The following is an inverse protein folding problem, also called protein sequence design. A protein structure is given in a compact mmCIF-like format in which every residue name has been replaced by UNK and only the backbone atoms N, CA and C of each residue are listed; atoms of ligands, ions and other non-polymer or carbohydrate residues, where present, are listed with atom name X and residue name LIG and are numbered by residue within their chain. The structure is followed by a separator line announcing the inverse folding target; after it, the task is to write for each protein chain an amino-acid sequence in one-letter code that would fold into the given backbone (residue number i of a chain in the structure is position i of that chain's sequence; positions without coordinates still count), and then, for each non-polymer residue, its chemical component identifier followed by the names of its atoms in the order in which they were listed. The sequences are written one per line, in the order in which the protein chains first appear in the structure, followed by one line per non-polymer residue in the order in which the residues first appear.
data_IF_534612533748
#
_entry.id   IF_534612533748
#
_cell.length_a   1.000
_cell.length_b   1.000
_cell.length_c   1.000
_cell.angle_alpha   90.00
_cell.angle_beta   90.00
_cell.angle_gamma   90.00
#
_symmetry.space_group_name_H-M   'P 1'
#
loop_
_entity.id
_entity.type
_entity.pdbx_description
1 polymer ?
#
# COMPACT_ATOMS: atom_id res chain seq x y z
N UNK A 1 -41.70 8.55 -36.03
CA UNK A 1 -41.77 7.07 -35.11
C UNK A 1 -41.46 7.32 -33.93
N UNK A 2 -42.18 7.64 -33.19
CA UNK A 2 -42.06 7.49 -31.51
C UNK A 2 -41.12 6.31 -30.79
N UNK A 3 -39.95 6.83 -30.80
CA UNK A 3 -39.46 5.21 -30.57
C UNK A 3 -40.22 5.25 -28.55
N UNK A 4 -40.12 3.89 -28.40
CA UNK A 4 -41.17 3.54 -27.28
C UNK A 4 -40.23 3.56 -25.94
N UNK A 5 -41.11 3.93 -24.85
CA UNK A 5 -40.62 4.02 -23.99
C UNK A 5 -40.23 2.63 -23.34
N UNK A 6 -38.78 3.20 -22.83
CA UNK A 6 -37.83 2.69 -22.39
C UNK A 6 -37.66 2.56 -20.30
N UNK A 7 -37.72 1.03 -19.87
CA UNK A 7 -37.70 1.11 -18.51
C UNK A 7 -36.00 0.31 -18.21
N UNK A 8 -35.65 0.52 -16.98
CA UNK A 8 -34.63 -0.26 -16.15
C UNK A 8 -35.04 -1.48 -15.74
N UNK A 9 -34.54 -2.48 -15.88
CA UNK A 9 -34.74 -4.13 -15.24
C UNK A 9 -33.76 -4.49 -14.81
N UNK A 10 -33.42 -4.85 -13.83
CA UNK A 10 -32.09 -5.61 -12.86
C UNK A 10 -32.44 -7.09 -12.38
N UNK A 11 -31.38 -7.93 -13.50
CA UNK A 11 -31.56 -9.21 -13.51
C UNK A 11 -30.25 -9.45 -12.50
N UNK A 12 -30.79 -10.60 -11.06
CA UNK A 12 -29.67 -10.94 -10.18
C UNK A 12 -29.47 -12.59 -10.27
N UNK A 13 -28.38 -13.06 -10.55
CA UNK A 13 -28.34 -14.54 -10.55
C UNK A 13 -27.47 -14.84 -9.69
N UNK A 14 -27.95 -15.91 -9.04
CA UNK A 14 -26.96 -16.31 -7.57
C UNK A 14 -26.99 -17.94 -7.47
N UNK A 15 -25.88 -18.50 -7.11
CA UNK A 15 -25.71 -20.17 -6.98
C UNK A 15 -24.58 -20.25 -6.76
N UNK A 16 -24.51 -22.04 -7.12
CA UNK A 16 -23.24 -22.53 -7.11
C UNK A 16 -22.38 -22.33 -8.76
N UNK A 17 -21.22 -21.99 -8.71
CA UNK A 17 -20.71 -21.25 -9.99
C UNK A 17 -20.62 -22.64 -11.26
N UNK A 18 -20.86 -22.51 -12.24
CA UNK A 18 -20.95 -22.96 -13.27
C UNK A 18 -20.82 -22.48 -14.77
N UNK A 19 -19.75 -23.50 -15.37
CA UNK A 19 -19.58 -22.99 -17.00
C UNK A 19 -21.00 -22.61 -17.81
N UNK A 20 -20.60 -22.05 -18.67
CA UNK A 20 -21.65 -21.55 -19.24
C UNK A 20 -22.86 -20.86 -18.48
N UNK A 21 -23.29 -20.02 -17.10
CA UNK A 21 -24.19 -19.20 -16.96
C UNK A 21 -24.28 -17.93 -17.84
N UNK A 22 -23.43 -17.28 -17.43
CA UNK A 22 -22.92 -16.00 -18.10
C UNK A 22 -23.75 -15.84 -19.84
N UNK A 23 -23.36 -17.45 -20.54
CA UNK A 23 -23.81 -17.37 -21.79
C UNK A 23 -25.10 -17.46 -21.73
N UNK A 24 -25.79 -18.51 -21.20
CA UNK A 24 -27.14 -18.88 -21.33
C UNK A 24 -27.99 -17.56 -21.10
N UNK A 25 -27.44 -16.50 -20.19
CA UNK A 25 -28.30 -15.46 -19.43
C UNK A 25 -28.32 -14.42 -20.83
N UNK A 26 -27.34 -14.27 -21.64
CA UNK A 26 -27.13 -13.31 -22.45
C UNK A 26 -27.71 -13.95 -23.90
N UNK A 27 -27.81 -15.06 -23.62
CA UNK A 27 -28.01 -15.94 -24.73
C UNK A 27 -30.46 -15.68 -24.56
N UNK A 28 -30.68 -15.72 -23.67
CA UNK A 28 -31.85 -16.02 -22.99
C UNK A 28 -32.41 -14.31 -23.24
N UNK A 29 -31.66 -13.43 -22.78
CA UNK A 29 -31.79 -11.82 -23.23
C UNK A 29 -31.56 -11.46 -24.71
N UNK A 30 -31.30 -12.17 -25.67
CA UNK A 30 -31.11 -12.26 -27.35
C UNK A 30 -32.54 -11.82 -27.88
N UNK A 31 -32.52 -11.36 -28.64
CA UNK A 31 -33.97 -11.20 -29.29
C UNK A 31 -34.89 -10.24 -29.33
N UNK A 32 -34.93 -9.95 -27.57
CA UNK A 32 -36.05 -9.06 -26.84
C UNK A 32 -35.53 -7.86 -27.20
N UNK A 33 -34.69 -6.84 -28.01
CA UNK A 33 -34.25 -5.88 -28.22
C UNK A 33 -33.57 -5.06 -26.82
N UNK A 34 -32.72 -5.75 -26.31
CA UNK A 34 -32.43 -5.58 -24.58
C UNK A 34 -31.01 -4.77 -25.11
N UNK A 35 -30.95 -3.70 -24.51
CA UNK A 35 -29.39 -2.84 -24.44
C UNK A 35 -28.87 -2.77 -22.59
N UNK A 36 -27.46 -3.44 -22.84
CA UNK A 36 -27.04 -3.73 -21.30
C UNK A 36 -26.48 -2.19 -20.97
N UNK A 37 -26.76 -1.80 -19.80
CA UNK A 37 -26.23 -0.64 -18.75
C UNK A 37 -25.21 -0.81 -17.86
N UNK A 38 -25.50 -2.04 -17.14
CA UNK A 38 -24.25 -2.51 -16.64
C UNK A 38 -24.27 -3.71 -16.52
N UNK A 39 -22.83 -4.79 -15.71
CA UNK A 39 -22.72 -6.04 -15.59
C UNK A 39 -21.48 -6.24 -14.65
N UNK A 40 -21.93 -6.52 -13.77
CA UNK A 40 -21.32 -6.95 -12.43
C UNK A 40 -21.00 -8.68 -12.12
N UNK A 41 -19.69 -9.30 -11.80
CA UNK A 41 -20.05 -10.63 -11.76
C UNK A 41 -18.85 -10.88 -10.66
N UNK A 42 -19.30 -11.19 -9.57
CA UNK A 42 -17.90 -11.89 -8.81
C UNK A 42 -18.28 -13.75 -8.68
N UNK A 43 -17.05 -14.30 -8.31
CA UNK A 43 -16.86 -15.90 -8.18
C UNK A 43 -16.40 -15.81 -6.70
N UNK A 44 -17.02 -16.21 -5.56
CA UNK A 44 -16.01 -16.20 -4.46
C UNK A 44 -16.29 -17.79 -3.70
N UNK A 45 -15.48 -18.28 -3.90
CA UNK A 45 -15.05 -20.03 -3.62
C UNK A 45 -16.44 -21.01 -4.04
N UNK A 46 -16.80 -20.52 -5.61
CA UNK A 46 -17.32 -21.45 -6.68
C UNK A 46 -18.63 -21.02 -6.07
N UNK A 47 -19.04 -20.01 -5.32
CA UNK A 47 -19.99 -19.45 -5.50
C UNK A 47 -20.36 -18.32 -6.05
N UNK A 48 -21.26 -17.91 -7.62
CA UNK A 48 -21.47 -17.01 -8.25
C UNK A 48 -22.81 -16.18 -7.80
N UNK A 49 -22.28 -14.68 -8.50
CA UNK A 49 -22.88 -13.68 -8.04
C UNK A 49 -22.79 -12.69 -9.67
N UNK A 50 -24.04 -12.76 -10.49
CA UNK A 50 -24.00 -11.87 -11.62
C UNK A 50 -25.63 -11.26 -11.71
N UNK A 51 -25.02 -9.61 -11.56
CA UNK A 51 -25.97 -8.86 -11.55
C UNK A 51 -25.77 -8.40 -13.11
N UNK A 52 -26.77 -7.75 -13.28
CA UNK A 52 -26.83 -7.67 -15.13
C UNK A 52 -28.27 -6.08 -14.84
N UNK A 53 -28.09 -4.99 -14.85
CA UNK A 53 -28.89 -4.17 -15.61
C UNK A 53 -28.86 -3.19 -16.93
N UNK A 54 -30.30 -3.66 -17.47
CA UNK A 54 -30.55 -3.37 -18.54
C UNK A 54 -31.58 -2.81 -18.98
N UNK A 55 -31.65 -2.74 -19.99
CA UNK A 55 -32.72 -1.32 -20.61
C UNK A 55 -33.33 -2.05 -22.09
N UNK A 56 -34.77 -2.02 -21.40
CA UNK A 56 -35.50 -2.41 -22.78
C UNK A 56 -36.44 -2.14 -22.96
N UNK A 57 -37.85 -1.78 -23.86
CA UNK A 57 -38.95 -1.37 -24.19
C UNK A 57 -39.69 -1.50 -23.05
N UNK A 58 -40.93 -0.95 -22.36
CA UNK A 58 -41.78 -1.30 -21.71
C UNK A 58 -42.70 -1.89 -22.03
N UNK A 59 -43.17 -2.35 -22.90
CA UNK A 59 -44.09 -3.98 -23.14
C UNK A 59 -42.87 -5.14 -23.58
N UNK A 60 -41.73 -5.32 -23.32
CA UNK A 60 -40.90 -6.22 -23.19
C UNK A 60 -40.64 -6.57 -21.76
N UNK A 61 -40.55 -5.34 -21.05
CA UNK A 61 -40.27 -5.47 -19.34
C UNK A 61 -41.58 -5.67 -18.04
N UNK A 62 -42.73 -5.74 -19.69
CA UNK A 62 -44.20 -6.17 -18.96
C UNK A 62 -44.53 -7.65 -18.91
N UNK A 63 -43.81 -7.86 -19.80
CA UNK A 63 -43.99 -9.68 -20.66
C UNK A 63 -43.55 -10.71 -20.11
N UNK A 64 -44.19 -11.47 -19.46
CA UNK A 64 -44.55 -12.88 -18.53
C UNK A 64 -43.00 -13.56 -19.30
N UNK A 65 -42.89 -13.60 -20.74
CA UNK A 65 -42.28 -14.35 -21.81
C UNK A 65 -40.60 -14.10 -21.42
N UNK A 66 -39.93 -12.81 -21.12
CA UNK A 66 -38.89 -12.58 -20.83
C UNK A 66 -38.71 -13.23 -19.61
N UNK A 67 -39.63 -13.31 -18.04
CA UNK A 67 -39.21 -13.68 -17.31
C UNK A 67 -39.04 -15.18 -17.14
N UNK A 68 -39.80 -16.01 -17.88
CA UNK A 68 -39.94 -17.18 -18.12
C UNK A 68 -38.97 -17.82 -18.90
N UNK A 69 -38.45 -16.89 -19.69
CA UNK A 69 -37.16 -17.11 -20.57
C UNK A 69 -35.69 -17.20 -19.70
N UNK A 70 -35.83 -16.40 -19.03
CA UNK A 70 -34.41 -16.55 -18.44
C UNK A 70 -34.33 -17.28 -17.30
N UNK A 71 -35.79 -16.98 -16.39
CA UNK A 71 -35.58 -18.09 -15.25
C UNK A 71 -35.49 -19.37 -15.70
N UNK A 72 -36.18 -19.87 -17.03
CA UNK A 72 -35.38 -21.45 -17.42
C UNK A 72 -34.38 -21.85 -17.93
N UNK A 73 -34.13 -20.74 -18.45
CA UNK A 73 -32.34 -20.83 -19.11
C UNK A 73 -31.39 -20.82 -16.90
N UNK A 74 -31.65 -20.09 -16.84
CA UNK A 74 -30.79 -19.77 -15.32
C UNK A 74 -31.14 -21.03 -14.47
N UNK A 75 -32.59 -21.75 -14.23
CA UNK A 75 -32.46 -22.83 -13.55
C UNK A 75 -32.22 -23.78 -14.54
N UNK A 76 -32.13 -24.02 -15.66
CA UNK A 76 -31.23 -25.40 -16.13
C UNK A 76 -30.14 -25.69 -16.05
N UNK A 77 -29.09 -24.71 -15.52
CA UNK A 77 -27.89 -24.72 -15.64
C UNK A 77 -27.79 -24.50 -13.44
N UNK A 78 -28.89 -24.99 -13.10
CA UNK A 78 -29.12 -25.28 -11.33
C UNK A 78 -28.38 -23.51 -10.74
N UNK A 79 -28.84 -22.52 -11.10
CA UNK A 79 -28.73 -21.44 -10.10
C UNK A 79 -30.58 -20.80 -10.07
N UNK A 80 -30.32 -19.56 -9.45
CA UNK A 80 -31.43 -18.64 -8.99
C UNK A 80 -31.42 -17.38 -9.60
N UNK A 81 -32.37 -17.02 -10.09
CA UNK A 81 -32.83 -15.53 -10.40
C UNK A 81 -33.11 -14.83 -9.94
N UNK A 82 -33.30 -13.61 -9.62
CA UNK A 82 -34.59 -12.47 -9.60
C UNK A 82 -34.50 -11.94 -10.68
N UNK A 83 -35.64 -10.92 -11.03
CA UNK A 83 -35.74 -9.94 -12.05
C UNK A 83 -36.85 -8.94 -11.24
N UNK A 84 -36.04 -7.66 -11.70
CA UNK A 84 -37.01 -6.76 -10.79
C UNK A 84 -36.70 -4.93 -12.15
N UNK A 85 -37.46 -4.28 -11.46
CA UNK A 85 -37.91 -3.14 -12.11
C UNK A 85 -36.80 -2.22 -11.50
N UNK A 86 -36.31 -1.17 -12.20
CA UNK A 86 -35.75 -0.54 -11.25
C UNK A 86 -35.14 0.86 -11.96
N UNK A 87 -36.27 1.88 -12.00
CA UNK A 87 -36.25 2.99 -12.95
C UNK A 87 -35.30 3.89 -12.03
N UNK A 88 -35.23 3.87 -10.44
CA UNK A 88 -34.62 4.14 -9.81
C UNK A 88 -32.95 3.64 -9.20
N UNK A 89 -32.39 3.47 -9.93
CA UNK A 89 -31.19 2.26 -9.47
C UNK A 89 -30.14 2.87 -9.77
N UNK A 90 -28.69 3.24 -9.33
CA UNK A 90 -27.49 3.47 -10.38
C UNK A 90 -26.77 3.02 -11.44
N UNK A 91 -27.03 3.42 -12.11
CA UNK A 91 -26.43 2.67 -13.02
C UNK A 91 -24.91 2.15 -13.04
N UNK A 92 -24.42 2.71 -12.26
CA UNK A 92 -22.53 2.41 -12.30
C UNK A 92 -22.76 2.43 -10.41
N UNK A 93 -21.81 1.88 -9.56
CA UNK A 93 -21.53 1.96 -8.46
C UNK A 93 -20.77 3.44 -8.21
N UNK A 94 -20.54 4.10 -7.34
CA UNK A 94 -19.52 5.04 -6.76
C UNK A 94 -17.96 4.35 -6.81
N UNK A 95 -16.99 4.64 -7.09
CA UNK A 95 -15.99 4.70 -6.42
C UNK A 95 -15.98 4.53 -5.07
N UNK A 96 -14.97 3.74 -4.52
CA UNK A 96 -14.80 3.80 -2.63
C UNK A 96 -13.75 5.36 -2.89
N UNK A 97 -14.21 5.66 -1.57
CA UNK A 97 -13.30 6.46 -1.11
C UNK A 97 -12.10 6.08 -0.51
N UNK A 98 -12.23 5.35 0.15
CA UNK A 98 -11.06 4.97 0.93
C UNK A 98 -10.52 3.19 1.01
N UNK A 99 -9.15 2.84 1.03
CA UNK A 99 -8.79 1.48 0.76
C UNK A 99 -8.43 1.50 2.85
N UNK A 100 -8.56 0.10 2.76
CA UNK A 100 -7.77 -0.18 4.02
C UNK A 100 -7.35 -1.21 3.92
N UNK A 101 -5.47 -1.52 4.62
CA UNK A 101 -5.15 -2.67 4.25
C UNK A 101 -4.44 -3.16 6.06
N UNK A 102 -5.25 -4.18 5.99
CA UNK A 102 -4.63 -4.93 7.73
C UNK A 102 -3.86 -6.16 7.39
N UNK A 103 -2.81 -5.97 7.86
CA UNK A 103 -1.73 -7.20 8.13
C UNK A 103 -1.54 -7.76 9.27
N UNK A 104 -1.90 -9.02 9.46
CA UNK A 104 -1.32 -9.28 10.30
C UNK A 104 -0.64 -10.62 10.47
N UNK A 105 0.29 -11.64 11.29
CA UNK A 105 0.67 -12.72 11.34
C UNK A 105 0.53 -13.35 13.13
N UNK A 106 -0.75 -13.83 12.89
CA UNK A 106 -2.20 -13.53 12.31
C UNK A 106 -2.90 -12.97 12.55
N UNK A 107 -4.19 -12.31 11.25
CA UNK A 107 -5.26 -11.92 11.83
C UNK A 107 -6.34 -12.80 12.55
N UNK A 108 -6.57 -12.39 13.53
CA UNK A 108 -7.86 -13.41 14.11
C UNK A 108 -8.49 -12.48 13.82
N UNK A 109 -10.11 -13.46 14.28
CA UNK A 109 -11.32 -13.16 13.73
C UNK A 109 -11.74 -11.77 14.85
N UNK A 110 -11.08 -11.84 15.98
CA UNK A 110 -11.10 -10.41 17.27
C UNK A 110 -10.55 -9.58 16.75
N UNK A 111 -9.50 -9.48 15.86
CA UNK A 111 -8.72 -8.62 15.17
C UNK A 111 -10.34 -7.82 13.94
N UNK A 112 -9.95 -9.01 12.90
CA UNK A 112 -10.75 -7.92 11.99
C UNK A 112 -12.41 -7.91 12.65
N UNK A 113 -12.86 -8.14 13.41
CA UNK A 113 -14.40 -8.32 13.84
C UNK A 113 -14.04 -6.54 14.31
N UNK A 114 -13.25 -6.41 15.24
CA UNK A 114 -12.81 -4.76 15.43
C UNK A 114 -12.83 -3.74 15.14
N UNK A 115 -12.26 -4.19 13.81
CA UNK A 115 -12.37 -3.05 11.99
C UNK A 115 -13.52 -3.29 11.99
N UNK A 116 -14.04 -4.49 11.80
CA UNK A 116 -15.51 -3.82 10.88
C UNK A 116 -16.59 -2.98 12.03
N UNK A 117 -16.71 -3.35 13.39
CA UNK A 117 -17.48 -2.72 14.55
C UNK A 117 -16.98 -1.03 13.99
N UNK A 118 -15.64 -0.98 14.43
CA UNK A 118 -15.49 0.56 14.22
C UNK A 118 -16.15 1.15 12.86
N UNK A 119 -15.91 0.51 11.58
CA UNK A 119 -15.84 0.79 10.18
C UNK A 119 -17.59 1.17 10.68
N UNK A 120 -18.76 0.26 11.13
CA UNK A 120 -19.74 0.26 11.18
C UNK A 120 -20.57 1.43 12.12
N UNK A 121 -19.55 1.74 13.03
CA UNK A 121 -19.96 2.57 14.23
C UNK A 121 -19.71 4.46 13.72
N UNK A 122 -18.56 4.26 12.45
CA UNK A 122 -18.67 5.57 11.87
C UNK A 122 -18.97 5.87 10.65
N UNK A 123 -20.01 4.63 10.42
CA UNK A 123 -21.06 4.90 9.12
C UNK A 123 -20.55 4.76 7.77
N UNK A 124 -19.43 3.31 7.91
CA UNK A 124 -18.17 3.45 6.78
C UNK A 124 -18.82 2.09 6.51
N UNK A 125 -19.40 2.36 4.98
CA UNK A 125 -19.36 0.91 4.29
C UNK A 125 -18.31 0.54 3.61
N UNK A 126 -18.59 -1.12 3.78
CA UNK A 126 -17.56 -1.67 3.02
C UNK A 126 -17.58 -2.14 1.72
N UNK A 127 -17.05 -1.77 0.27
CA UNK A 127 -17.73 -1.91 -0.83
C UNK A 127 -16.96 -3.60 -1.20
N UNK A 128 -15.58 -3.83 -0.78
CA UNK A 128 -15.52 -4.94 -1.06
C UNK A 128 -14.36 -5.59 0.01
N UNK A 129 -14.03 -6.67 0.06
CA UNK A 129 -12.79 -7.21 1.00
C UNK A 129 -11.84 -8.72 -0.06
N UNK A 130 -10.98 -7.91 -0.17
CA UNK A 130 -9.91 -9.48 -0.64
C UNK A 130 -8.95 -9.69 0.25
N UNK A 131 -8.22 -11.06 -0.12
CA UNK A 131 -7.04 -11.13 0.23
C UNK A 131 -5.87 -10.44 -0.51
N UNK A 132 -4.64 -10.13 -0.15
CA UNK A 132 -3.62 -9.40 -1.00
C UNK A 132 -2.58 -10.33 -0.84
N UNK A 133 -2.12 -10.65 0.44
CA UNK A 133 -0.63 -11.70 0.49
C UNK A 133 -1.25 -12.84 1.54
N UNK A 134 -0.81 -14.12 1.93
CA UNK A 134 -0.89 -15.11 2.32
C UNK A 134 0.67 -15.51 2.59
N UNK A 135 1.61 -14.97 2.40
CA UNK A 135 3.27 -14.97 2.55
C UNK A 135 3.67 -14.09 2.79
N UNK A 136 4.58 -13.34 3.17
CA UNK A 136 5.10 -13.59 4.62
C UNK A 136 4.07 -13.57 5.48
N UNK A 137 2.71 -12.70 5.52
CA UNK A 137 1.90 -11.51 6.73
C UNK A 137 0.59 -12.22 5.62
N UNK A 138 -0.15 -12.53 6.53
CA UNK A 138 -1.38 -11.87 5.87
C UNK A 138 -2.02 -11.30 5.95
N UNK A 139 -2.32 -10.84 4.46
CA UNK A 139 -2.97 -9.25 4.17
C UNK A 139 -4.33 -9.57 3.41
N UNK A 140 -5.26 -8.21 4.14
CA UNK A 140 -6.47 -8.38 3.88
C UNK A 140 -6.53 -6.80 3.10
N UNK A 141 -7.17 -6.78 2.09
CA UNK A 141 -7.64 -5.19 1.50
C UNK A 141 -9.24 -5.31 1.88
N UNK A 142 -9.51 -3.92 2.39
CA UNK A 142 -10.81 -3.73 2.76
C UNK A 142 -11.39 -2.48 1.72
N UNK A 143 -12.19 -1.97 0.54
CA UNK A 143 -12.23 -1.12 -0.13
C UNK A 143 -13.41 -0.22 0.41
N UNK A 144 -13.73 1.26 0.41
CA UNK A 144 -14.68 1.30 2.25
C UNK A 144 -15.25 2.59 1.56
N UNK A 145 -16.36 3.00 1.57
CA UNK A 145 -16.89 4.46 1.18
C UNK A 145 -17.16 5.05 2.55
N UNK A 146 -16.30 6.08 3.03
CA UNK A 146 -16.12 6.85 4.13
C UNK A 146 -17.30 8.59 4.13
N UNK A 147 -17.96 8.71 4.85
CA UNK A 147 -18.75 9.61 5.02
C UNK A 147 -17.84 11.05 4.68
N UNK A 148 -18.26 12.48 4.21
CA UNK A 148 -17.47 13.15 4.51
C UNK A 148 -17.27 13.91 5.95
N UNK A 149 -15.69 14.03 6.10
CA UNK A 149 -14.99 14.78 7.14
C UNK A 149 -14.81 13.21 8.29
N UNK A 150 -15.29 12.01 7.55
CA UNK A 150 -14.92 11.09 8.65
C UNK A 150 -13.30 9.90 8.47
N UNK A 151 -12.71 10.55 7.32
CA UNK A 151 -10.87 10.23 7.64
C UNK A 151 -10.71 10.20 8.84
N UNK A 152 -10.33 11.40 9.44
CA UNK A 152 -9.44 11.80 11.13
C UNK A 152 -9.82 10.36 12.10
N UNK A 153 -11.64 10.74 12.02
CA UNK A 153 -11.83 9.68 13.38
C UNK A 153 -11.77 8.13 12.89
N UNK A 154 -12.12 8.00 11.56
CA UNK A 154 -11.44 6.50 10.80
C UNK A 154 -9.90 5.82 11.44
N UNK A 155 -9.48 7.00 11.08
CA UNK A 155 -7.99 6.90 11.32
C UNK A 155 -7.31 7.05 12.74
N UNK A 156 -8.29 7.74 13.84
CA UNK A 156 -7.82 7.25 15.30
C UNK A 156 -8.45 6.21 15.90
N UNK A 157 -9.53 5.52 15.20
CA UNK A 157 -10.46 4.69 15.74
C UNK A 157 -9.84 3.30 15.38
N UNK A 158 -9.01 2.95 14.13
CA UNK A 158 -8.46 1.86 13.92
C UNK A 158 -7.02 1.78 14.29
N UNK A 159 -6.20 2.94 14.52
CA UNK A 159 -4.74 2.64 15.43
C UNK A 159 -4.87 2.54 16.73
N UNK A 160 -6.00 2.47 17.66
CA UNK A 160 -6.45 1.82 18.30
C UNK A 160 -6.32 0.41 18.50
N UNK A 161 -7.55 0.19 17.42
CA UNK A 161 -7.42 -1.35 16.95
C UNK A 161 -6.47 -2.23 16.52
N UNK A 162 -5.04 -1.40 15.96
CA UNK A 162 -3.52 -2.03 15.93
C UNK A 162 -3.13 -2.39 17.25
N UNK A 163 -2.70 -0.97 18.13
CA UNK A 163 -2.55 -1.38 19.26
C UNK A 163 -3.17 -2.67 19.76
N UNK A 164 -4.55 -1.77 20.38
CA UNK A 164 -4.80 -3.16 20.93
C UNK A 164 -4.92 -4.70 20.09
N UNK A 165 -4.96 -5.09 19.17
CA UNK A 165 -5.22 -6.41 18.47
C UNK A 165 -3.58 -7.27 17.69
N UNK A 166 -2.29 -6.05 17.72
CA UNK A 166 -1.06 -6.52 17.67
C UNK A 166 -1.21 -6.57 16.08
N UNK A 167 -2.39 -6.06 14.85
CA UNK A 167 -2.29 -6.04 13.54
C UNK A 167 -2.08 -4.55 13.11
N UNK A 168 -1.15 -4.54 11.81
CA UNK A 168 -1.26 -3.20 11.20
C UNK A 168 -1.98 -2.83 10.53
N UNK A 169 -2.54 -1.46 10.66
CA UNK A 169 -3.78 -0.83 9.67
C UNK A 169 -3.27 0.02 9.37
N UNK A 170 -3.43 0.26 7.90
CA UNK A 170 -3.31 1.21 7.11
C UNK A 170 -4.27 2.11 6.14
N UNK A 171 -4.78 3.21 6.31
CA UNK A 171 -5.70 3.97 5.91
C UNK A 171 -5.57 4.60 4.71
N UNK A 172 -5.91 4.26 3.47
CA UNK A 172 -5.60 5.12 2.19
C UNK A 172 -6.85 6.21 1.36
N UNK A 173 -6.64 6.75 1.23
CA UNK A 173 -7.13 7.39 0.17
C UNK A 173 -7.54 6.89 -1.35
N UNK A 174 -8.14 6.89 -1.67
CA UNK A 174 -8.50 5.56 -2.70
C UNK A 174 -8.63 6.76 -4.54
N UNK A 175 -8.71 7.76 -4.53
CA UNK A 175 -8.92 8.20 -5.43
C UNK A 175 -7.59 8.34 -6.92
N UNK A 176 -8.02 8.20 -7.84
CA UNK A 176 -6.87 8.16 -8.95
C UNK A 176 -5.84 8.41 -8.89
N UNK A 177 -5.50 9.70 -8.29
CA UNK A 177 -4.29 10.35 -8.11
C UNK A 177 -3.33 9.84 -7.15
N UNK A 178 -4.71 9.79 -5.97
CA UNK A 178 -3.66 8.95 -4.82
C UNK A 178 -2.99 7.54 -4.94
N UNK A 179 -3.84 6.96 -5.78
CA UNK A 179 -3.01 5.45 -6.22
C UNK A 179 -2.24 5.06 -7.38
N UNK A 180 -1.64 6.51 -8.03
CA UNK A 180 -0.52 6.89 -8.91
C UNK A 180 0.51 6.95 -8.54
N UNK A 181 1.16 6.14 -7.36
CA UNK A 181 2.48 6.88 -6.32
C UNK A 181 4.03 6.38 -7.71
N UNK A 182 4.86 7.05 -7.34
CA UNK A 182 5.93 6.62 -8.91
C UNK A 182 7.38 6.78 -8.08
N UNK A 183 7.53 7.69 -7.03
CA UNK A 183 8.77 8.12 -6.49
C UNK A 183 8.48 7.17 -4.59
N UNK A 184 9.96 6.81 -4.50
CA UNK A 184 9.80 6.39 -3.35
C UNK A 184 11.47 6.46 -2.68
N UNK A 185 11.47 7.22 -1.10
CA UNK A 185 12.98 7.20 -0.62
C UNK A 185 12.48 5.96 0.63
N UNK A 186 13.47 5.20 0.53
CA UNK A 186 13.87 4.46 1.78
C UNK A 186 14.88 4.91 2.72
N UNK A 187 14.52 5.30 4.21
CA UNK A 187 16.12 5.37 5.32
C UNK A 187 16.94 4.12 4.84
N UNK A 188 17.92 3.85 5.41
CA UNK A 188 19.41 3.07 5.29
C UNK A 188 19.09 2.13 6.21
N UNK A 189 19.72 2.17 7.63
CA UNK A 189 19.43 2.10 9.18
C UNK A 189 17.83 1.46 9.44
N UNK A 190 18.38 -0.06 9.92
CA UNK A 190 17.07 -0.63 10.75
C UNK A 190 15.98 0.07 9.61
N UNK A 191 16.16 -0.19 8.03
CA UNK A 191 14.91 -0.20 7.34
C UNK A 191 15.10 -0.87 6.01
N UNK A 192 16.18 -0.27 5.10
CA UNK A 192 16.46 -1.56 4.02
C UNK A 192 17.96 -2.02 4.13
N UNK A 193 18.55 -1.87 5.03
CA UNK A 193 19.67 -2.86 5.70
C UNK A 193 19.37 -2.92 7.15
N UNK A 194 19.63 -4.15 7.77
CA UNK A 194 19.54 -5.03 8.80
C UNK A 194 20.51 -4.00 9.96
N UNK A 195 20.19 -3.35 11.31
CA UNK A 195 21.21 -2.69 12.01
C UNK A 195 21.43 -1.32 12.00
N UNK A 196 22.26 -0.79 12.49
CA UNK A 196 22.87 0.24 12.37
C UNK A 196 24.63 0.40 11.93
N UNK A 197 24.69 0.90 10.86
CA UNK A 197 26.24 1.03 10.19
C UNK A 197 27.30 1.47 10.94
N UNK A 198 26.48 3.03 12.20
CA UNK A 198 27.65 3.65 13.13
C UNK A 198 27.79 2.45 14.16
N UNK A 199 27.03 1.91 14.46
CA UNK A 199 27.43 0.76 15.65
C UNK A 199 28.64 -0.27 14.78
N UNK A 200 27.91 -0.76 13.90
CA UNK A 200 29.19 -2.19 13.49
C UNK A 200 30.59 -0.82 13.32
N UNK A 201 30.85 0.48 12.66
CA UNK A 201 32.05 0.92 12.69
C UNK A 201 32.40 1.28 13.95
N UNK A 202 31.49 1.57 15.33
CA UNK A 202 31.99 1.73 16.67
C UNK A 202 33.13 0.34 17.48
N UNK A 203 32.17 -0.60 16.69
CA UNK A 203 32.58 -2.37 17.60
C UNK A 203 33.98 -2.70 17.02
N UNK A 204 35.05 -1.45 15.41
CA UNK A 204 35.89 -1.86 15.19
C UNK A 204 36.76 -0.72 16.21
N UNK A 205 36.20 0.23 16.62
CA UNK A 205 37.06 1.37 17.59
C UNK A 205 37.34 0.58 19.09
N UNK A 206 35.92 -0.69 19.63
CA UNK A 206 35.68 -1.35 20.55
C UNK A 206 34.55 0.10 21.74
N UNK A 207 34.04 0.79 20.57
CA UNK A 207 33.47 1.51 21.22
C UNK A 207 31.93 1.51 21.25
N UNK A 208 31.66 0.48 20.39
CA UNK A 208 30.11 -0.35 20.22
C UNK A 208 28.78 -0.02 21.14
N UNK A 209 29.08 -0.44 22.76
CA UNK A 209 28.68 -0.33 23.54
C UNK A 209 27.89 1.28 24.03
N UNK A 210 28.99 2.07 23.76
CA UNK A 210 28.98 3.71 24.24
C UNK A 210 28.06 3.96 23.06
N UNK A 211 28.61 4.04 21.27
CA UNK A 211 27.84 4.61 20.38
C UNK A 211 26.36 3.68 20.47
N UNK A 212 25.95 2.46 21.01
CA UNK A 212 24.49 2.18 21.15
C UNK A 212 23.43 2.88 22.09
N UNK A 213 23.99 3.11 23.23
CA UNK A 213 23.65 4.15 24.12
C UNK A 213 23.24 5.79 23.27
N UNK A 214 24.06 6.16 22.93
CA UNK A 214 23.46 7.15 21.75
C UNK A 214 22.53 7.17 20.82
N UNK A 215 22.97 6.25 20.49
CA UNK A 215 21.99 5.56 19.06
C UNK A 215 20.16 5.74 19.82
N UNK A 216 20.42 5.46 20.57
CA UNK A 216 19.28 4.69 21.33
C UNK A 216 18.38 5.72 21.85
N UNK A 217 19.27 6.87 22.58
CA UNK A 217 19.02 8.45 23.06
C UNK A 217 18.43 9.02 22.40
N UNK A 218 19.49 9.40 20.90
CA UNK A 218 18.58 10.25 19.61
C UNK A 218 17.21 9.40 19.30
N UNK A 219 17.33 8.17 18.93
CA UNK A 219 15.64 7.47 18.37
C UNK A 219 14.73 7.91 19.18
N UNK A 220 14.68 7.77 20.48
CA UNK A 220 13.84 8.38 21.57
C UNK A 220 13.67 10.10 21.56
N UNK A 221 14.32 10.78 20.92
CA UNK A 221 14.30 11.90 20.81
C UNK A 221 14.90 12.69 22.31
N UNK A 222 15.81 12.40 22.36
CA UNK A 222 16.18 13.11 24.37
C UNK A 222 17.17 13.64 23.60
N UNK A 223 18.20 13.58 22.65
CA UNK A 223 19.09 14.32 21.61
C UNK A 223 18.98 14.63 20.47
N UNK A 224 19.06 16.19 20.55
CA UNK A 224 19.67 16.45 18.79
C UNK A 224 20.43 15.67 18.11
N UNK A 225 19.76 15.49 16.61
CA UNK A 225 20.17 14.68 15.72
C UNK A 225 21.89 14.91 15.52
N UNK A 226 22.30 15.96 15.53
CA UNK A 226 22.99 16.71 15.02
C UNK A 226 24.96 16.48 15.68
N UNK A 227 23.72 17.01 16.97
CA UNK A 227 24.74 16.78 18.57
C UNK A 227 25.19 15.29 18.65
N UNK A 228 24.09 14.60 18.39
CA UNK A 228 24.37 12.77 18.41
C UNK A 228 25.05 11.96 17.54
N UNK A 229 25.43 12.59 16.33
CA UNK A 229 25.64 11.58 15.01
C UNK A 229 27.47 12.39 15.34
N UNK A 230 27.57 13.69 16.13
CA UNK A 230 28.99 14.55 16.37
C UNK A 230 30.03 13.32 17.83
N UNK A 231 28.70 12.96 18.62
CA UNK A 231 29.31 12.45 19.77
C UNK A 231 29.45 10.93 19.11
N UNK A 232 28.80 10.05 18.73
CA UNK A 232 29.31 8.89 17.91
C UNK A 232 29.99 8.44 16.69
N UNK A 233 30.29 9.70 15.82
CA UNK A 233 31.44 10.19 14.59
C UNK A 233 32.77 9.98 15.39
N UNK A 234 32.56 10.91 16.25
CA UNK A 234 34.31 11.24 17.19
C UNK A 234 34.90 9.67 17.92
N UNK A 235 33.99 8.39 18.20
CA UNK A 235 34.57 7.43 18.79
C UNK A 235 34.96 6.49 17.62
N UNK A 236 34.82 7.10 16.49
CA UNK A 236 35.34 6.47 15.35
C UNK A 236 37.05 7.09 14.80
N UNK A 237 37.69 7.75 16.03
CA UNK A 237 38.60 9.10 15.38
C UNK A 237 39.75 7.91 15.06
N UNK A 238 40.77 7.91 14.77
CA UNK A 238 41.94 6.81 14.32
C UNK A 238 41.87 5.66 13.41
N UNK A 239 40.60 4.96 13.42
CA UNK A 239 40.68 4.04 12.67
C UNK A 239 40.68 4.25 11.10
N UNK A 240 41.39 3.18 10.54
CA UNK A 240 41.96 3.35 9.12
C UNK A 240 40.72 3.34 8.13
N UNK A 241 40.67 3.90 7.24
CA UNK A 241 39.36 4.12 6.21
C UNK A 241 39.43 3.02 5.60
N UNK A 242 39.63 1.85 5.67
CA UNK A 242 39.74 0.97 5.16
C UNK A 242 38.60 -0.16 6.01
N UNK A 243 38.42 0.42 7.01
CA UNK A 243 37.57 -0.34 7.85
C UNK A 243 35.52 0.66 7.11
N UNK A 244 35.72 1.23 5.97
CA UNK A 244 34.28 1.76 6.13
C UNK A 244 34.10 0.30 4.91
N UNK A 245 34.82 -0.11 3.91
CA UNK A 245 34.99 -1.12 3.34
C UNK A 245 34.63 -2.56 3.79
N UNK A 246 35.04 -2.87 5.31
CA UNK A 246 34.81 -3.93 5.82
C UNK A 246 33.73 -4.07 6.27
N UNK A 247 32.99 -2.96 6.66
CA UNK A 247 31.55 -2.78 7.04
C UNK A 247 30.60 -3.05 6.04
N UNK A 248 30.89 -2.11 4.95
CA UNK A 248 30.08 -2.38 3.53
C UNK A 248 30.07 -3.35 3.15
N UNK A 249 30.59 -4.80 2.95
CA UNK A 249 31.23 -5.98 2.88
C UNK A 249 30.16 -6.77 3.78
N UNK A 250 29.93 -6.41 4.88
CA UNK A 250 29.17 -7.02 5.79
C UNK A 250 27.64 -6.53 6.40
N UNK A 251 27.39 -5.72 5.26
CA UNK A 251 25.65 -4.99 5.25
C UNK A 251 24.69 -6.25 4.87
N UNK A 252 23.83 -7.01 5.65
CA UNK A 252 22.82 -7.29 5.26
C UNK A 252 21.20 -6.61 5.02
N UNK A 253 21.06 -6.82 3.50
CA UNK A 253 19.51 -6.24 3.53
C UNK A 253 18.51 -6.81 3.86
N UNK A 254 17.55 -6.20 4.54
CA UNK A 254 16.33 -6.11 5.78
C UNK A 254 15.20 -7.21 4.40
N UNK A 255 14.91 -8.66 5.34
CA UNK A 255 14.25 -9.28 4.84
C UNK A 255 13.01 -8.59 3.45
N UNK A 256 13.23 -9.38 2.22
CA UNK A 256 12.53 -8.50 1.29
C UNK A 256 12.75 -7.19 1.01
N UNK A 257 13.47 -6.99 1.05
CA UNK A 257 14.35 -5.53 0.53
C UNK A 257 14.60 -5.44 -1.62
N UNK A 258 15.27 -6.50 -1.66
CA UNK A 258 15.46 -6.98 -2.95
C UNK A 258 14.02 -7.08 -3.74
N UNK A 259 12.88 -8.01 -2.99
CA UNK A 259 11.48 -8.21 -3.49
C UNK A 259 10.78 -6.58 -3.75
N UNK A 260 10.79 -5.97 -2.74
CA UNK A 260 10.61 -4.88 -2.41
C UNK A 260 10.90 -3.91 -4.06
N UNK A 261 12.24 -3.74 -3.83
CA UNK A 261 12.97 -2.65 -4.91
C UNK A 261 12.83 -3.65 -6.21
N UNK A 262 12.98 -4.54 -6.97
CA UNK A 262 12.66 -5.09 -7.71
C UNK A 262 10.69 -5.19 -8.50
N UNK A 263 10.05 -5.45 -7.52
CA UNK A 263 8.99 -5.00 -7.64
C UNK A 263 8.26 -3.41 -7.72
N UNK A 264 8.76 -2.87 -7.42
CA UNK A 264 8.89 -1.02 -7.38
C UNK A 264 9.46 -0.45 -8.93
N UNK A 265 10.75 -1.30 -9.30
CA UNK A 265 10.94 -1.13 -10.84
C UNK A 265 10.62 -1.25 -11.76
N UNK A 266 9.92 -2.39 -11.82
CA UNK A 266 8.66 -3.16 -12.58
C UNK A 266 7.42 -2.45 -12.41
N UNK A 267 6.99 -1.72 -11.21
CA UNK A 267 6.01 -0.65 -11.23
C UNK A 267 5.88 0.67 -11.97
N UNK A 268 8.12 1.18 -12.49
CA UNK A 268 7.96 1.83 -12.99
C UNK A 268 8.61 3.34 -12.08
N UNK A 269 9.19 2.84 -10.34
CA UNK A 269 9.16 3.87 -9.78
C UNK A 269 10.15 4.20 -9.40
N UNK A 270 10.62 5.52 -9.59
CA UNK A 270 11.80 5.89 -9.00
C UNK A 270 12.23 5.21 -7.86
N UNK A 271 13.49 4.68 -7.31
CA UNK A 271 13.66 4.34 -6.03
C UNK A 271 15.05 5.11 -5.51
N UNK A 272 15.40 5.81 -4.20
CA UNK A 272 16.31 6.28 -3.88
C UNK A 272 16.50 6.09 -2.09
N UNK A 273 17.59 6.48 -1.51
CA UNK A 273 17.61 6.55 -0.50
C UNK A 273 18.34 7.91 0.15
N UNK A 274 17.78 8.04 1.63
CA UNK A 274 17.78 9.35 2.41
C UNK A 274 18.22 8.81 3.52
N UNK A 275 19.46 9.11 4.28
CA UNK A 275 19.97 8.22 5.50
C UNK A 275 21.15 9.28 6.29
N UNK A 276 20.74 9.20 7.38
CA UNK A 276 21.49 9.74 8.54
C UNK A 276 23.42 9.36 8.63
N UNK A 277 23.27 8.30 8.25
CA UNK A 277 24.74 7.31 7.65
C UNK A 277 25.65 7.54 7.22
N UNK A 278 26.75 6.94 5.99
CA UNK A 278 27.54 7.59 5.77
C UNK A 278 27.41 7.16 4.17
N UNK A 279 27.76 8.17 3.16
CA UNK A 279 27.36 7.96 1.44
C UNK A 279 28.87 6.68 0.92
N UNK A 280 29.81 7.08 1.42
CA UNK A 280 30.96 5.63 1.52
C UNK A 280 30.32 4.21 1.77
N UNK A 281 29.87 3.98 2.50
CA UNK A 281 29.35 3.15 2.60
C UNK A 281 28.00 2.91 2.11
N UNK A 282 27.12 3.25 2.07
CA UNK A 282 25.56 3.72 0.97
C UNK A 282 26.05 3.46 -0.71
N UNK A 283 26.90 4.02 -1.19
CA UNK A 283 27.31 4.36 -2.58
C UNK A 283 27.63 2.96 -3.10
N UNK A 284 28.28 1.92 -2.86
CA UNK A 284 28.33 0.42 -3.14
C UNK A 284 27.30 0.00 -3.06
N UNK A 285 26.13 -0.30 -2.16
CA UNK A 285 24.96 -0.76 -2.08
C UNK A 285 23.58 0.01 -2.81
N UNK A 286 24.02 0.99 -2.79
CA UNK A 286 23.15 1.98 -4.17
C UNK A 286 23.16 1.44 -5.37
N UNK A 287 24.51 0.81 -5.70
CA UNK A 287 24.94 0.84 -7.18
C UNK A 287 24.41 -0.77 -7.33
N UNK A 288 24.09 -1.17 -6.48
CA UNK A 288 23.40 -2.92 -6.51
C UNK A 288 22.55 -3.33 -7.06
N UNK A 289 22.02 -2.53 -6.12
CA UNK A 289 20.57 -2.67 -5.87
C UNK A 289 20.01 -1.26 -6.97
N UNK A 290 20.49 -0.62 -7.80
CA UNK A 290 20.30 0.17 -8.79
C UNK A 290 19.59 1.10 -8.51
N UNK A 291 19.52 2.13 -7.36
CA UNK A 291 19.09 3.41 -7.13
C UNK A 291 19.40 4.54 -7.82
N UNK A 292 18.08 4.98 -7.74
CA UNK A 292 18.19 6.76 -8.62
C UNK A 292 18.52 7.53 -8.01
N UNK A 293 18.90 7.46 -6.64
CA UNK A 293 19.37 8.62 -5.71
C UNK A 293 19.50 8.18 -4.59
N UNK A 294 20.71 9.14 -3.81
CA UNK A 294 21.55 8.77 -2.34
C UNK A 294 21.65 10.40 -1.91
N UNK A 295 20.75 10.39 -0.67
CA UNK A 295 21.42 11.44 0.16
C UNK A 295 21.81 11.01 1.32
N UNK A 296 23.15 11.01 2.02
CA UNK A 296 23.93 10.61 3.25
C UNK A 296 25.15 11.81 3.07
N UNK A 297 25.41 11.55 4.77
CA UNK A 297 26.61 12.67 5.35
C UNK A 297 27.60 11.55 5.18
N UNK A 298 29.15 12.41 4.64
CA UNK A 298 30.11 11.89 4.76
C UNK A 298 31.68 12.15 5.59
N UNK A 299 31.94 10.81 5.94
CA UNK A 299 33.13 11.11 7.49
C UNK A 299 34.11 11.39 6.41
N UNK A 300 34.90 12.40 7.22
CA UNK A 300 36.55 13.43 7.09
C UNK A 300 37.19 12.05 7.20
N UNK A 301 37.97 12.02 6.25
CA UNK A 301 39.36 11.30 5.95
C UNK A 301 40.52 12.12 5.66
N UNK A 302 41.58 11.79 6.63
CA UNK A 302 42.72 12.59 6.33
C UNK A 302 44.03 11.18 6.19
N UNK A 303 44.93 11.32 5.40
CA UNK A 303 46.18 10.46 5.68
C UNK A 303 45.67 9.16 6.11
N UNK A 304 44.36 8.66 5.42
CA UNK A 304 43.50 7.88 5.46
C UNK A 304 43.09 6.97 6.43
N UNK A 305 42.97 7.79 7.32
CA UNK A 305 42.01 7.59 8.71
C UNK A 305 41.14 8.79 8.83
N UNK A 306 40.01 8.19 9.46
CA UNK A 306 38.65 8.61 10.32
C UNK A 306 39.12 9.56 11.07
N UNK A 307 38.99 10.94 10.98
CA UNK A 307 39.17 12.07 11.67
C UNK A 307 38.45 11.98 13.20
N UNK A 308 37.07 11.17 12.98
CA UNK A 308 35.87 11.19 13.89
C UNK A 308 34.98 12.83 13.60
N UNK A 309 34.42 13.10 12.51
CA UNK A 309 33.94 14.32 12.19
C UNK A 309 33.26 14.32 10.67
N UNK A 310 32.26 14.57 10.56
CA UNK A 310 31.35 14.67 8.72
C UNK A 310 31.92 15.49 8.46
N UNK A 311 31.53 15.88 6.94
CA UNK A 311 32.02 16.72 6.01
C UNK A 311 30.38 17.47 5.38
N UNK A 312 30.36 18.55 5.43
CA UNK A 312 29.91 19.53 4.51
C UNK A 312 28.35 19.34 5.62
N UNK A 313 26.96 19.79 4.78
CA UNK A 313 26.06 20.21 5.47
C UNK A 313 25.59 18.30 5.68
N UNK A 314 24.88 18.46 7.41
CA UNK A 314 24.37 16.90 8.11
C UNK A 314 23.15 16.98 7.47
N UNK A 315 22.85 15.92 6.65
CA UNK A 315 21.44 14.69 6.62
C UNK A 315 20.78 14.94 7.65
N UNK A 316 20.12 15.52 8.92
CA UNK A 316 19.60 15.55 9.58
C UNK A 316 18.00 15.54 9.41
N UNK A 317 16.94 15.70 10.28
CA UNK A 317 15.22 15.44 10.08
C UNK A 317 14.71 16.13 8.79
N UNK A 318 15.35 17.89 9.10
CA UNK A 318 15.23 18.97 7.90
C UNK A 318 15.48 18.16 6.54
N UNK A 319 17.05 18.10 6.81
CA UNK A 319 17.84 17.44 5.40
C UNK A 319 17.21 16.63 5.00
N UNK A 320 16.54 15.57 5.40
CA UNK A 320 15.89 14.24 5.16
C UNK A 320 14.37 14.34 3.78
N UNK A 321 13.79 15.40 4.80
CA UNK A 321 12.33 16.29 4.13
C UNK A 321 13.04 16.94 3.28
N UNK A 322 14.18 17.88 2.64
CA UNK A 322 14.96 18.49 1.72
C UNK A 322 14.99 17.51 1.03
N UNK A 323 15.64 16.63 1.03
CA UNK A 323 16.57 15.47 -0.12
C UNK A 323 15.19 15.07 -0.84
N UNK A 324 14.14 14.39 -0.31
CA UNK A 324 13.06 14.07 -1.01
C UNK A 324 12.41 14.50 -1.65
N UNK A 325 11.94 16.12 -1.39
CA UNK A 325 12.01 17.35 -2.60
C UNK A 325 12.72 17.40 -3.60
N UNK A 326 14.11 17.51 -3.54
CA UNK A 326 15.02 17.98 -4.05
C UNK A 326 14.51 16.44 -5.24
N UNK A 327 14.93 15.40 -4.78
CA UNK A 327 14.70 14.20 -5.95
C UNK A 327 13.49 14.18 -6.50
N UNK A 328 12.22 14.44 -6.06
CA UNK A 328 10.85 14.58 -6.05
C UNK A 328 11.10 15.78 -8.11
N UNK A 329 11.70 16.71 -7.48
CA UNK A 329 11.66 17.75 -8.18
C UNK A 329 12.93 17.13 -9.77
N UNK A 330 14.00 16.60 -9.20
CA UNK A 330 14.57 16.12 -10.16
C UNK A 330 14.00 14.71 -11.23
N UNK A 331 13.09 14.23 -10.21
CA UNK A 331 12.82 13.09 -11.40
C UNK A 331 11.12 13.77 -11.93
N UNK A 332 10.75 14.45 -11.69
CA UNK A 332 9.68 15.51 -12.02
C UNK A 332 8.19 14.82 -11.63
N UNK A 333 7.98 14.23 -10.44
CA UNK A 333 7.09 13.53 -9.49
C UNK A 333 6.54 14.69 -8.07
N UNK A 334 5.26 14.90 -8.48
CA UNK A 334 4.42 15.35 -7.30
C UNK A 334 4.84 15.19 -5.93
N UNK A 335 4.89 15.80 -5.20
CA UNK A 335 4.78 15.42 -3.59
C UNK A 335 3.94 14.42 -3.28
N UNK A 336 2.95 14.48 -3.49
CA UNK A 336 1.64 13.66 -3.10
C UNK A 336 1.53 12.49 -3.87
N UNK A 337 2.61 12.03 -4.55
CA UNK A 337 2.67 11.15 -5.56
C UNK A 337 4.28 10.28 -5.03
N UNK A 338 4.81 10.69 -4.24
CA UNK A 338 5.97 10.20 -3.22
C UNK A 338 5.47 9.25 -2.26
N UNK A 339 6.51 8.62 -1.82
CA UNK A 339 6.40 7.43 -0.43
C UNK A 339 7.81 7.87 -0.10
N UNK A 340 7.63 7.79 1.43
CA UNK A 340 8.65 7.95 2.53
C UNK A 340 8.74 6.80 3.48
N UNK A 341 9.70 5.71 3.31
CA UNK A 341 9.89 4.50 4.55
C UNK A 341 10.72 4.80 5.77
N UNK A 342 10.48 4.98 6.50
CA UNK A 342 11.70 4.57 7.46
C UNK A 342 11.46 4.61 8.87
N UNK A 343 12.09 4.36 10.02
CA UNK A 343 11.75 3.63 11.35
C UNK A 343 11.53 4.69 12.55
N UNK A 344 12.86 5.50 12.39
CA UNK A 344 13.21 6.40 13.31
C UNK A 344 12.26 7.86 13.21
N UNK A 345 13.14 8.70 14.71
CA UNK A 345 12.34 9.74 14.48
C UNK A 345 12.94 11.28 13.48
N UNK A 346 14.17 10.86 13.00
CA UNK A 346 14.96 11.88 12.31
C UNK A 346 14.46 11.21 10.79
#
# INVERSE_FOLDING_TARGET
MTTPPKVSVLITVTGVDQPGVTSALFESLSGHGIELLNVEQVVIRGRLTLGVLLCCPTDVAESIVLGDEVENAIHAVGLDVTIERSEDVPIIREPSTHTIYVLGRPITSAAFGAVAQQLASLGVNIDLIRGVSDYPVTGLELRVSVPPGGDGPLRTALNRVSSDRGVDIAVEAYSLERRAKRLVVFDVDSTLVQGEVIEMLAARAGAEGTVAAITDAAMRGELDFAESLHQRVATLAGLPASVIDEVADQLELMPGARTTLRTLRRLGFRCGVVSGGFRKIIDPLAHDLMLDFVAANELEIVDGKLTGRVVGPIIDRPGKAKALRDFAAQAGVPMEQTVAVGDGAN
#
